data_IF_315635395325
#
_entry.id   IF_315635395325
#
_cell.length_a   1.000
_cell.length_b   1.000
_cell.length_c   1.000
_cell.angle_alpha   90.00
_cell.angle_beta   90.00
_cell.angle_gamma   90.00
#
_symmetry.space_group_name_H-M   'P 1'
#
loop_
_entity.id
_entity.type
_entity.pdbx_description
1 polymer ?
#
# COMPACT_ATOMS: atom_id res chain seq x y z
N UNK A 1 -5.56 3.31 -19.12
CA UNK A 1 -4.67 3.69 -18.99
C UNK A 1 -3.60 2.31 -18.11
N UNK A 2 -2.51 2.44 -18.27
CA UNK A 2 -1.62 0.98 -17.79
C UNK A 2 -1.22 1.59 -16.82
N UNK A 3 -0.85 0.91 -15.21
CA UNK A 3 -0.37 1.55 -13.78
C UNK A 3 1.03 1.46 -13.84
N UNK A 4 1.45 0.37 -14.92
CA UNK A 4 2.78 0.09 -15.14
C UNK A 4 3.05 -0.66 -16.49
N UNK A 5 3.90 -1.17 -17.42
CA UNK A 5 4.78 -1.72 -18.73
C UNK A 5 3.80 -3.18 -17.92
N UNK A 6 3.38 -3.84 -19.22
CA UNK A 6 2.92 -5.25 -19.63
C UNK A 6 3.87 -6.03 -20.27
N UNK A 7 5.26 -5.58 -20.66
CA UNK A 7 6.28 -6.16 -21.03
C UNK A 7 7.00 -6.46 -19.63
N UNK A 8 7.38 -7.51 -19.34
CA UNK A 8 7.99 -8.49 -18.42
C UNK A 8 9.55 -7.87 -18.22
N UNK A 9 10.12 -7.55 -18.94
CA UNK A 9 11.30 -6.85 -18.87
C UNK A 9 11.36 -5.64 -18.67
N UNK A 10 10.58 -4.88 -19.18
CA UNK A 10 10.58 -3.16 -18.61
C UNK A 10 10.01 -3.33 -17.52
N UNK A 11 9.18 -3.70 -16.93
CA UNK A 11 8.50 -3.78 -15.92
C UNK A 11 9.56 -4.49 -14.60
N UNK A 12 10.09 -5.53 -14.73
CA UNK A 12 11.65 -6.19 -14.37
C UNK A 12 12.26 -4.98 -13.84
N UNK A 13 12.77 -4.43 -15.19
CA UNK A 13 13.84 -3.36 -15.11
C UNK A 13 13.16 -1.98 -14.20
N UNK A 14 12.18 -1.43 -14.59
CA UNK A 14 11.45 -0.47 -13.96
C UNK A 14 11.16 -1.12 -12.51
N UNK A 15 10.54 -1.90 -11.82
CA UNK A 15 10.76 -1.97 -10.05
C UNK A 15 12.24 -2.51 -9.87
N UNK A 16 13.39 -2.79 -10.10
CA UNK A 16 14.45 -3.60 -9.90
C UNK A 16 14.81 -1.91 -9.22
N UNK A 17 14.88 -1.01 -10.56
CA UNK A 17 15.60 0.47 -10.32
C UNK A 17 15.19 1.26 -8.99
N UNK A 18 13.67 0.51 -8.76
CA UNK A 18 12.84 1.78 -7.49
C UNK A 18 13.89 0.65 -6.31
N UNK A 19 14.22 -0.10 -5.94
CA UNK A 19 14.45 -1.24 -4.74
C UNK A 19 16.32 -1.24 -4.91
N UNK A 20 16.21 -0.74 -3.98
CA UNK A 20 18.22 -0.42 -3.00
C UNK A 20 18.66 -1.46 -2.21
N UNK A 21 19.45 -1.80 -2.20
CA UNK A 21 20.03 -2.67 -0.74
C UNK A 21 19.79 -2.14 0.76
N UNK A 22 19.12 -3.15 1.70
CA UNK A 22 18.71 -2.09 2.52
C UNK A 22 19.55 -3.26 3.67
N UNK A 23 19.87 -3.11 4.51
CA UNK A 23 20.87 -3.83 5.91
C UNK A 23 20.00 -3.68 7.20
N UNK A 24 18.66 -3.37 6.50
CA UNK A 24 17.66 -3.11 7.89
C UNK A 24 17.35 -5.00 8.39
N UNK A 25 17.12 -5.19 9.69
CA UNK A 25 17.19 -6.53 9.72
C UNK A 25 15.65 -7.20 9.80
N UNK A 26 14.86 -6.71 9.82
CA UNK A 26 13.49 -7.23 10.03
C UNK A 26 11.97 -5.57 9.89
N UNK A 27 11.40 -5.85 9.19
CA UNK A 27 10.24 -5.01 9.33
C UNK A 27 8.64 -5.85 9.74
N UNK A 28 8.12 -5.00 9.89
CA UNK A 28 6.50 -6.13 10.00
C UNK A 28 5.75 -5.86 8.49
N UNK A 29 5.90 -4.99 8.00
CA UNK A 29 4.93 -4.38 7.26
C UNK A 29 5.17 -3.17 6.90
N UNK A 30 4.66 -2.59 5.05
CA UNK A 30 4.97 -1.49 4.79
C UNK A 30 3.51 -0.82 4.48
N UNK A 31 3.83 1.00 4.07
CA UNK A 31 2.23 1.60 4.34
C UNK A 31 2.83 1.96 2.47
N UNK A 32 2.64 2.01 1.30
CA UNK A 32 3.18 2.75 0.39
C UNK A 32 1.66 3.17 -0.59
N UNK A 33 2.35 3.84 -1.55
CA UNK A 33 0.86 4.39 -2.81
C UNK A 33 0.77 3.40 -3.81
N UNK A 34 -0.36 4.12 -4.27
CA UNK A 34 -0.55 2.96 -5.58
C UNK A 34 -1.00 3.80 -6.85
N UNK A 35 -0.67 5.31 -7.58
CA UNK A 35 -0.71 5.55 -8.29
C UNK A 35 0.19 5.10 -9.57
N UNK A 36 0.46 5.30 -10.85
CA UNK A 36 1.24 4.56 -12.11
C UNK A 36 1.88 4.61 -11.13
N UNK A 37 3.55 3.50 -11.97
CA UNK A 37 4.72 3.55 -11.12
C UNK A 37 5.24 4.71 -11.87
N UNK A 38 5.45 5.42 -12.62
CA UNK A 38 6.08 6.55 -13.45
C UNK A 38 5.78 7.79 -12.13
N UNK A 39 4.46 7.79 -11.39
CA UNK A 39 4.52 8.69 -10.34
C UNK A 39 5.05 8.11 -8.67
N UNK A 40 4.51 7.37 -8.55
CA UNK A 40 4.62 6.92 -7.21
C UNK A 40 5.47 5.65 -6.86
N UNK A 41 6.02 4.92 -7.92
CA UNK A 41 6.66 3.83 -7.66
C UNK A 41 7.89 3.38 -7.29
N UNK A 42 8.55 4.53 -7.13
CA UNK A 42 10.18 4.91 -6.76
C UNK A 42 9.61 4.99 -4.91
N UNK A 43 9.05 5.56 -4.81
CA UNK A 43 8.27 6.09 -3.54
C UNK A 43 8.29 4.45 -2.53
N UNK A 44 7.34 3.90 -3.89
CA UNK A 44 6.79 2.68 -2.78
C UNK A 44 7.95 1.49 -2.79
N UNK A 45 9.06 1.70 -4.00
CA UNK A 45 9.91 0.66 -4.01
C UNK A 45 10.99 1.07 -2.92
N UNK A 46 11.16 2.04 -2.31
CA UNK A 46 11.99 2.70 -1.28
C UNK A 46 11.42 1.63 0.03
N UNK A 47 10.10 1.97 0.38
CA UNK A 47 9.71 0.95 1.64
C UNK A 47 10.20 -0.37 1.55
N UNK A 48 9.21 -1.22 0.29
CA UNK A 48 9.65 -2.39 -0.05
C UNK A 48 11.12 -2.70 -0.25
N UNK A 49 12.17 -2.17 -0.47
CA UNK A 49 13.57 -2.36 -0.43
C UNK A 49 13.99 -2.72 1.30
N UNK A 50 13.02 -2.98 2.48
CA UNK A 50 13.54 -3.11 3.24
C UNK A 50 12.66 -4.32 3.47
N UNK A 51 11.71 -5.17 2.47
CA UNK A 51 10.32 -6.25 2.76
C UNK A 51 11.57 -7.40 2.20
N UNK A 52 12.81 -7.61 2.20
CA UNK A 52 13.28 -8.96 1.82
C UNK A 52 12.76 -10.31 2.98
N UNK A 53 12.70 -11.33 2.07
CA UNK A 53 12.79 -12.51 2.85
C UNK A 53 11.61 -13.22 3.22
N UNK A 54 10.56 -12.66 3.01
CA UNK A 54 9.00 -12.74 3.18
C UNK A 54 8.96 -13.57 1.83
N UNK A 55 8.07 -14.67 2.35
CA UNK A 55 7.16 -15.55 1.44
C UNK A 55 5.74 -15.54 1.01
N UNK A 56 5.09 -14.85 2.04
CA UNK A 56 3.68 -14.27 1.51
C UNK A 56 3.52 -12.95 2.79
N UNK A 57 2.09 -12.46 1.96
CA UNK A 57 2.16 -10.90 2.15
C UNK A 57 0.24 -11.28 2.51
N UNK A 58 -0.10 -9.71 3.15
CA UNK A 58 -1.26 -9.57 3.21
C UNK A 58 -1.48 -8.07 3.09
N UNK A 59 -2.20 -7.69 1.44
CA UNK A 59 -2.11 -6.31 0.66
C UNK A 59 -3.76 -6.03 1.46
N UNK A 60 -3.80 -4.59 1.73
CA UNK A 60 -4.84 -4.04 2.28
C UNK A 60 -4.83 -2.63 1.41
N UNK A 61 -5.69 -2.59 0.16
CA UNK A 61 -6.16 -1.94 -0.68
C UNK A 61 -7.43 -0.87 -0.83
N UNK A 62 -7.40 0.57 -1.16
CA UNK A 62 -9.16 0.55 -1.04
C UNK A 62 -10.08 0.31 -2.13
N UNK A 63 -11.10 0.43 -1.90
CA UNK A 63 -11.81 0.23 -3.09
C UNK A 63 -12.33 1.60 -3.90
N UNK A 64 -11.85 1.51 -5.34
CA UNK A 64 -12.07 2.39 -5.93
C UNK A 64 -13.31 2.13 -7.21
N UNK A 65 -13.74 0.90 -7.46
CA UNK A 65 -14.71 0.62 -8.63
C UNK A 65 -15.98 0.20 -7.87
N UNK A 66 -15.89 -0.27 -6.99
CA UNK A 66 -17.05 -0.94 -6.34
C UNK A 66 -17.39 -0.22 -4.58
N UNK A 67 -18.38 0.07 -4.29
CA UNK A 67 -19.17 0.53 -3.21
C UNK A 67 -19.53 -0.76 -1.92
N UNK A 68 -18.87 -1.32 -1.25
CA UNK A 68 -19.42 -2.23 -0.12
C UNK A 68 -18.91 -2.01 1.15
N UNK A 69 -19.08 -2.47 2.00
CA UNK A 69 -19.21 -2.66 3.49
C UNK A 69 -18.04 -4.01 3.47
N UNK A 70 -17.04 -3.84 4.36
CA UNK A 70 -16.34 -4.78 5.03
C UNK A 70 -14.93 -5.19 4.10
N UNK A 71 -14.36 -6.07 4.08
CA UNK A 71 -13.38 -6.66 2.48
C UNK A 71 -14.24 -7.44 1.96
N UNK A 72 -13.26 -7.33 0.54
CA UNK A 72 -13.44 -8.57 -0.19
C UNK A 72 -11.68 -8.53 -0.93
N UNK A 73 -11.81 -9.84 -1.85
CA UNK A 73 -10.59 -10.14 -1.95
C UNK A 73 -10.48 -10.00 -3.73
N UNK A 74 -9.38 -10.04 -3.97
CA UNK A 74 -9.01 -9.97 -5.64
C UNK A 74 -9.68 -11.48 -6.05
N UNK A 75 -10.26 -11.57 -6.86
CA UNK A 75 -10.20 -13.17 -7.79
C UNK A 75 -8.70 -13.62 -8.22
N UNK A 76 -8.20 -12.75 -9.05
CA UNK A 76 -6.80 -13.32 -9.12
C UNK A 76 -5.62 -12.32 -8.49
N UNK A 77 -4.69 -12.80 -8.32
CA UNK A 77 -2.81 -12.03 -8.66
C UNK A 77 -2.11 -12.07 -9.34
N UNK A 78 -2.87 -11.89 -10.75
CA UNK A 78 -2.04 -11.94 -12.03
C UNK A 78 -1.25 -11.05 -12.20
N UNK A 79 0.74 -10.45 -12.33
CA UNK A 79 1.55 -9.65 -12.76
C UNK A 79 1.80 -10.07 -13.91
N UNK A 80 2.69 -9.40 -14.60
CA UNK A 80 3.66 -9.53 -15.90
C UNK A 80 5.12 -10.32 -15.31
N UNK A 81 5.04 -9.58 -14.06
CA UNK A 81 6.74 -11.13 -13.51
C UNK A 81 6.08 -12.37 -13.14
N UNK A 82 4.65 -12.55 -13.19
CA UNK A 82 4.13 -14.29 -12.84
C UNK A 82 3.00 -14.04 -12.12
N UNK A 83 2.23 -14.86 -11.88
CA UNK A 83 1.31 -15.00 -10.81
C UNK A 83 1.84 -15.27 -9.33
N UNK A 84 0.86 -14.91 -8.21
CA UNK A 84 1.09 -14.68 -6.94
C UNK A 84 0.00 -16.09 -6.56
N UNK A 85 0.21 -17.15 -5.60
CA UNK A 85 -0.90 -18.26 -5.44
C UNK A 85 -1.72 -17.04 -4.14
N UNK A 86 -3.17 -17.03 -4.29
CA UNK A 86 -3.94 -16.59 -3.47
C UNK A 86 -4.28 -17.16 -2.25
N UNK A 87 -4.07 -16.90 -0.85
CA UNK A 87 -3.81 -17.47 -0.08
C UNK A 87 -5.63 -17.01 1.17
N UNK A 88 -5.79 -18.08 1.73
CA UNK A 88 -7.35 -17.49 2.58
C UNK A 88 -8.45 -17.67 1.94
N UNK A 89 -9.46 -17.69 2.15
CA UNK A 89 -10.80 -18.50 1.69
C UNK A 89 -12.00 -17.71 2.47
N UNK A 90 -13.11 -17.61 2.08
CA UNK A 90 -14.14 -17.07 2.77
C UNK A 90 -14.77 -15.50 2.71
N UNK A 91 -13.76 -14.90 1.83
CA UNK A 91 -14.06 -13.38 1.24
C UNK A 91 -14.66 -13.54 0.32
N UNK A 92 -15.78 -13.01 0.17
CA UNK A 92 -16.21 -12.40 -1.43
C UNK A 92 -15.14 -11.72 -2.39
N UNK A 93 -15.76 -11.90 -3.63
CA UNK A 93 -14.73 -11.54 -4.68
C UNK A 93 -14.74 -10.43 -5.61
N UNK A 94 -13.63 -9.66 -5.82
CA UNK A 94 -14.12 -8.81 -6.80
C UNK A 94 -12.80 -8.69 -7.81
N UNK A 95 -13.22 -8.40 -9.21
CA UNK A 95 -12.48 -8.97 -10.14
C UNK A 95 -11.39 -7.80 -10.60
N UNK A 96 -11.02 -6.78 -10.38
CA UNK A 96 -10.01 -5.72 -10.23
C UNK A 96 -10.42 -4.35 -8.94
N UNK A 97 -9.61 -3.99 -8.51
CA UNK A 97 -8.98 -3.04 -7.92
C UNK A 97 -7.74 -3.23 -8.14
N UNK A 98 -6.93 -1.31 -8.97
CA UNK A 98 -5.81 -1.25 -8.81
C UNK A 98 -4.79 -0.27 -7.75
N UNK A 99 -5.28 -0.32 -6.53
CA UNK A 99 -5.23 -0.08 -5.40
C UNK A 99 -3.82 -1.46 -4.64
N UNK A 100 -4.72 -2.43 -4.91
CA UNK A 100 -4.20 -3.36 -4.56
C UNK A 100 -3.30 -4.49 -5.50
N UNK A 101 -3.73 -4.06 -6.76
CA UNK A 101 -3.21 -4.97 -8.53
C UNK A 101 -1.68 -4.27 -8.47
N UNK A 102 -1.27 -3.00 -7.85
CA UNK A 102 -0.10 -2.17 -7.84
C UNK A 102 0.90 -2.54 -7.27
N UNK A 103 0.49 -3.19 -6.11
CA UNK A 103 1.68 -3.61 -5.00
C UNK A 103 2.22 -5.24 -5.42
N UNK A 104 1.37 -6.35 -6.33
CA UNK A 104 1.63 -7.31 -6.51
C UNK A 104 3.12 -7.29 -7.56
N UNK A 105 3.03 -6.45 -8.47
CA UNK A 105 4.64 -7.06 -9.28
C UNK A 105 5.96 -6.54 -8.21
N UNK A 106 5.80 -5.76 -7.46
CA UNK A 106 6.27 -5.54 -5.92
C UNK A 106 6.77 -6.76 -5.37
N UNK A 107 5.61 -7.47 -4.94
CA UNK A 107 5.59 -8.88 -3.68
C UNK A 107 6.29 -9.81 -5.08
N UNK A 108 5.99 -9.94 -6.13
CA UNK A 108 6.01 -10.98 -7.20
C UNK A 108 7.97 -10.65 -7.78
N UNK A 109 8.32 -9.48 -7.45
CA UNK A 109 9.69 -9.07 -7.49
C UNK A 109 10.34 -9.61 -6.51
N UNK A 110 9.98 -9.21 -5.29
CA UNK A 110 10.89 -10.10 -3.88
C UNK A 110 10.86 -11.21 -3.57
N UNK A 111 10.19 -12.52 -4.18
CA UNK A 111 10.29 -13.56 -4.28
C UNK A 111 9.24 -13.87 -3.38
N UNK A 112 7.66 -12.75 -3.37
CA UNK A 112 6.55 -13.51 -2.18
C UNK A 112 6.44 -14.52 -3.39
N UNK A 113 5.57 -15.46 -3.17
CA UNK A 113 5.03 -16.67 -3.68
C UNK A 113 3.41 -16.36 -3.47
N UNK A 114 3.06 -16.02 -1.94
CA UNK A 114 1.65 -16.24 -1.77
C UNK A 114 1.23 -14.79 -0.88
N UNK A 115 0.32 -14.43 -1.61
CA UNK A 115 -0.63 -13.56 -0.97
C UNK A 115 -2.26 -13.36 -0.39
N UNK A 116 -2.48 -12.48 0.05
CA UNK A 116 -4.34 -12.64 0.27
C UNK A 116 -4.66 -10.73 -0.03
N UNK A 117 -5.14 -10.70 -1.37
CA UNK A 117 -4.81 -9.70 -1.69
C UNK A 117 -6.55 -9.12 -1.22
N UNK A 118 -6.58 -7.94 -0.37
CA UNK A 118 -7.86 -7.77 0.39
C UNK A 118 -8.50 -6.25 -0.45
N UNK A 119 -9.14 -5.86 -0.62
CA UNK A 119 -10.12 -4.52 -1.43
C UNK A 119 -11.09 -4.17 -0.08
N UNK A 120 -10.42 -3.05 0.75
CA UNK A 120 -11.19 -2.82 1.41
C UNK A 120 -12.20 -1.71 1.12
N UNK A 121 -14.04 -1.65 1.15
CA UNK A 121 -14.93 -1.15 1.23
C UNK A 121 -14.71 -0.01 2.27
N UNK A 122 -16.17 0.39 2.93
CA UNK A 122 -16.46 1.18 3.96
C UNK A 122 -16.03 0.04 5.50
N UNK A 123 -15.86 0.62 6.38
CA UNK A 123 -15.31 -0.10 7.79
C UNK A 123 -15.81 0.74 8.70
N UNK A 124 -16.67 0.43 9.76
CA UNK A 124 -16.76 0.64 10.87
C UNK A 124 -15.13 0.34 11.99
N UNK A 125 -15.42 0.84 12.74
CA UNK A 125 -14.61 1.19 13.62
C UNK A 125 -13.87 -0.35 14.41
N UNK A 126 -15.53 -1.00 14.51
CA UNK A 126 -15.63 -2.70 15.12
C UNK A 126 -14.70 -3.30 14.00
N UNK A 127 -15.46 -3.21 12.96
CA UNK A 127 -14.84 -3.85 11.55
C UNK A 127 -13.04 -4.04 11.23
N UNK A 128 -12.54 -2.76 11.48
CA UNK A 128 -11.01 -2.54 11.57
C UNK A 128 -10.36 -3.25 12.87
N UNK A 129 -11.22 -3.32 13.81
CA UNK A 129 -10.64 -3.58 15.46
C UNK A 129 -10.99 -5.29 15.31
N UNK A 130 -11.84 -6.10 14.57
CA UNK A 130 -12.37 -7.63 14.53
C UNK A 130 -11.22 -7.90 13.24
N UNK A 131 -10.88 -7.27 11.93
CA UNK A 131 -9.94 -7.56 11.36
C UNK A 131 -8.18 -7.83 11.77
N UNK A 132 -8.07 -6.75 12.35
CA UNK A 132 -6.79 -6.64 13.13
C UNK A 132 -6.21 -7.89 13.78
N UNK A 133 -7.37 -8.07 14.70
CA UNK A 133 -7.36 -9.04 15.70
C UNK A 133 -7.31 -10.53 14.47
N UNK A 134 -8.11 -10.73 13.66
CA UNK A 134 -8.41 -11.68 12.87
C UNK A 134 -6.59 -11.54 12.61
N UNK A 135 -6.41 -10.69 11.85
CA UNK A 135 -4.67 -11.40 11.58
C UNK A 135 -3.65 -11.11 12.18
N UNK A 136 -3.79 -10.73 13.81
CA UNK A 136 -2.44 -10.38 14.62
C UNK A 136 -1.47 -11.16 14.56
N UNK A 137 -1.83 -12.89 14.39
CA UNK A 137 -0.84 -14.00 14.27
C UNK A 137 -0.50 -13.88 12.80
N UNK A 138 -0.92 -13.16 11.96
CA UNK A 138 -0.11 -13.46 10.84
C UNK A 138 1.82 -13.50 10.51
N UNK A 139 1.75 -14.54 9.89
CA UNK A 139 3.54 -14.35 10.17
C UNK A 139 3.93 -14.08 8.24
N UNK A 140 3.76 -12.93 7.85
CA UNK A 140 4.06 -12.58 6.31
C UNK A 140 4.47 -11.05 6.34
N UNK A 141 4.25 -10.41 5.46
CA UNK A 141 4.38 -9.02 5.10
C UNK A 141 3.35 -8.54 5.10
N UNK A 142 2.53 -7.45 5.98
CA UNK A 142 1.46 -6.19 5.57
C UNK A 142 2.04 -5.58 4.60
N UNK A 143 1.03 -5.13 4.26
CA UNK A 143 1.26 -4.29 2.92
C UNK A 143 -0.19 -3.41 3.10
N UNK A 144 0.00 -2.12 3.42
CA UNK A 144 -0.97 -1.21 3.49
C UNK A 144 -0.85 -0.19 2.44
N UNK A 145 -1.90 0.06 1.43
CA UNK A 145 -1.51 0.52 -0.10
C UNK A 145 -2.99 2.11 0.20
N UNK A 146 -1.98 3.28 0.25
CA UNK A 146 -2.54 4.12 0.28
C UNK A 146 -1.89 5.37 -0.33
N UNK A 147 -2.64 6.15 -1.26
CA UNK A 147 -2.03 7.53 -1.65
C UNK A 147 -2.73 8.35 -0.64
N UNK A 148 -2.11 9.29 -0.45
CA UNK A 148 -2.34 11.17 0.64
C UNK A 148 -3.33 11.67 0.08
N UNK A 149 -3.56 13.23 0.14
CA UNK A 149 -4.43 14.21 -0.65
C UNK A 149 -4.06 14.42 -1.98
N UNK A 150 -5.50 14.38 -2.53
CA UNK A 150 -5.65 14.47 -4.28
C UNK A 150 -5.89 15.85 -4.65
N UNK A 151 -5.87 16.33 -5.83
CA UNK A 151 -5.96 17.39 -6.69
C UNK A 151 -5.70 18.46 -5.85
N UNK A 152 -5.15 19.02 -5.08
CA UNK A 152 -4.67 20.23 -4.45
C UNK A 152 -3.74 20.74 -4.90
N UNK A 153 -3.63 22.48 -5.07
CA UNK A 153 -2.71 23.09 -5.08
C UNK A 153 -1.32 22.09 -4.26
N UNK A 154 0.20 22.56 -4.86
CA UNK A 154 1.03 22.01 -4.26
C UNK A 154 1.31 22.54 -2.81
N UNK A 155 1.48 23.88 -2.83
CA UNK A 155 1.53 24.02 -1.06
C UNK A 155 0.93 23.68 0.24
N UNK A 156 -0.42 23.40 -0.64
CA UNK A 156 -1.89 23.37 0.33
C UNK A 156 -1.57 21.55 0.66
N UNK A 157 -1.22 20.73 -0.57
CA UNK A 157 -0.72 19.30 -0.46
C UNK A 157 -0.04 18.93 0.62
N UNK A 158 1.34 19.69 0.37
CA UNK A 158 1.91 19.34 1.35
C UNK A 158 1.89 19.68 2.36
N UNK A 159 1.13 21.04 3.33
CA UNK A 159 0.63 20.90 4.67
C UNK A 159 -0.36 20.02 5.00
N UNK A 160 -1.19 19.25 4.04
CA UNK A 160 -2.07 18.32 4.48
C UNK A 160 -1.45 16.87 4.73
N UNK A 161 -0.62 16.82 3.58
CA UNK A 161 0.67 15.58 3.54
C UNK A 161 1.24 15.43 4.54
N UNK A 162 1.88 16.43 5.23
CA UNK A 162 2.45 16.61 6.71
C UNK A 162 2.02 16.25 7.81
N UNK A 163 0.42 16.79 7.92
CA UNK A 163 -0.46 16.56 8.86
C UNK A 163 -0.71 14.56 8.75
N UNK A 164 -1.03 14.22 7.58
CA UNK A 164 -1.29 13.12 7.33
C UNK A 164 -0.23 12.24 7.84
N UNK A 165 0.66 12.40 7.31
CA UNK A 165 2.39 11.41 7.41
C UNK A 165 2.39 11.33 9.27
N UNK A 166 2.67 12.82 10.03
CA UNK A 166 2.23 12.42 11.79
C UNK A 166 1.32 12.25 12.44
N UNK A 167 0.46 12.28 11.75
CA UNK A 167 -0.75 11.58 12.30
C UNK A 167 -0.54 9.90 12.01
N UNK A 168 -0.12 9.52 10.67
CA UNK A 168 0.00 7.90 10.83
C UNK A 168 1.11 7.58 11.56
N UNK A 169 2.41 8.07 11.65
CA UNK A 169 3.48 7.93 12.36
C UNK A 169 3.12 8.29 14.49
N UNK A 170 1.82 8.64 14.21
CA UNK A 170 1.22 8.60 16.01
C UNK A 170 0.26 7.56 16.51
N UNK A 171 -0.04 7.02 15.23
CA UNK A 171 -1.23 5.87 14.74
C UNK A 171 -2.60 6.38 15.53
N UNK A 172 -2.81 7.84 14.82
CA UNK A 172 -4.02 8.18 14.61
C UNK A 172 -4.48 8.71 13.74
N UNK A 173 -6.11 8.35 13.05
CA UNK A 173 -6.54 8.24 12.28
C UNK A 173 -6.89 9.94 11.82
N UNK A 174 -6.82 10.97 13.01
CA UNK A 174 -7.25 11.94 12.94
C UNK A 174 -6.48 13.23 12.16
N UNK A 175 -7.12 13.37 11.26
CA UNK A 175 -6.42 14.52 10.51
C UNK A 175 -5.30 13.25 9.32
N UNK A 176 -5.93 12.76 9.13
CA UNK A 176 -5.56 12.13 7.75
C UNK A 176 -6.49 11.78 6.26
N UNK A 177 -5.43 12.83 5.47
CA UNK A 177 -6.04 12.38 4.54
C UNK A 177 -5.48 11.67 3.51
N UNK A 178 -6.34 10.62 3.27
CA UNK A 178 -5.93 9.50 2.39
C UNK A 178 -7.33 8.64 1.76
N UNK A 179 -6.69 8.12 0.62
CA UNK A 179 -8.00 7.26 0.11
C UNK A 179 -8.38 6.07 0.99
N UNK A 180 -6.88 5.13 1.75
CA UNK A 180 -6.91 4.41 2.13
C UNK A 180 -7.22 4.19 3.54
N UNK A 181 -8.21 5.27 3.90
CA UNK A 181 -8.52 5.60 5.14
C UNK A 181 -9.15 4.06 6.10
N UNK A 182 -9.74 3.40 5.34
CA UNK A 182 -10.54 2.23 5.80
C UNK A 182 -9.26 1.07 6.28
N UNK A 183 -8.34 1.42 4.85
CA UNK A 183 -7.14 -0.07 5.28
C UNK A 183 -5.84 0.71 6.31
N UNK A 184 -5.91 1.83 6.34
CA UNK A 184 -5.04 2.12 7.73
C UNK A 184 -5.55 2.41 9.02
N UNK A 185 -7.03 2.29 9.20
CA UNK A 185 -8.20 2.19 10.48
C UNK A 185 -7.55 0.69 10.75
N UNK A 186 -7.61 -0.45 9.78
CA UNK A 186 -6.91 -1.78 9.97
C UNK A 186 -5.35 -1.64 10.82
N UNK A 187 -4.36 -1.00 9.84
CA UNK A 187 -3.40 -0.48 10.91
C UNK A 187 -3.04 -0.16 11.70
N UNK A 188 -3.93 0.84 12.18
CA UNK A 188 -4.00 1.66 13.74
C UNK A 188 -4.01 0.71 14.95
N UNK A 189 -4.98 -0.08 14.34
CA UNK A 189 -5.47 -1.76 15.47
C UNK A 189 -4.63 -1.99 15.63
N UNK A 190 -3.92 -2.78 14.56
CA UNK A 190 -2.91 -3.94 14.49
C UNK A 190 -1.66 -3.39 15.00
N UNK A 191 -1.47 -2.13 14.86
CA UNK A 191 -0.23 -1.41 15.39
C UNK A 191 -0.52 -1.46 16.75
N UNK A 192 -1.72 -1.15 17.30
CA UNK A 192 -2.41 -0.76 18.91
C UNK A 192 -1.40 -2.37 19.60
N UNK A 193 -2.31 -3.63 18.97
CA UNK A 193 -2.26 -4.84 19.36
C UNK A 193 -0.56 -5.76 19.62
N UNK A 194 0.00 -5.19 18.16
CA UNK A 194 1.39 -5.58 18.19
C UNK A 194 2.73 -4.75 18.51
N UNK A 195 2.41 -3.43 19.15
CA UNK A 195 3.43 -2.48 19.53
C UNK A 195 3.97 -2.01 17.85
N UNK A 196 3.46 -2.08 16.57
CA UNK A 196 4.17 -1.26 16.00
C UNK A 196 4.43 0.06 16.02
N UNK A 197 5.55 0.26 14.97
CA UNK A 197 5.79 1.78 14.88
C UNK A 197 6.04 2.34 13.37
N UNK A 198 5.03 3.26 13.42
CA UNK A 198 5.36 3.80 11.56
C UNK A 198 6.65 4.56 11.75
N UNK A 199 7.52 4.59 10.79
CA UNK A 199 8.53 5.41 10.34
C UNK A 199 8.54 5.72 8.98
N UNK A 200 8.59 7.21 8.12
CA UNK A 200 8.79 7.89 7.20
C UNK A 200 9.65 7.19 6.64
N UNK A 201 9.62 6.54 5.36
CA UNK A 201 10.71 6.21 4.32
C UNK A 201 10.84 7.54 3.38
N UNK A 202 9.82 7.61 2.67
CA UNK A 202 9.61 8.76 1.90
C UNK A 202 8.61 9.67 1.57
N UNK A 203 8.27 11.12 1.33
CA UNK A 203 7.43 11.47 0.97
C UNK A 203 7.70 12.34 -0.68
N UNK A 204 6.61 12.46 -1.50
CA UNK A 204 6.87 13.04 -2.50
C UNK A 204 5.27 13.59 -3.19
N UNK A 205 4.89 14.38 -3.76
CA UNK A 205 3.91 14.26 -4.73
C UNK A 205 4.32 14.52 -6.17
N UNK A 206 3.03 14.75 -7.16
CA UNK A 206 3.33 14.47 -8.53
C UNK A 206 3.82 15.61 -8.99
N UNK A 207 3.70 16.33 -8.08
CA UNK A 207 4.14 18.36 -8.62
C UNK A 207 5.71 17.72 -8.85
N UNK A 208 6.45 17.28 -7.94
CA UNK A 208 7.49 16.67 -8.00
C UNK A 208 8.06 15.65 -8.65
N UNK A 209 7.35 14.91 -9.41
CA UNK A 209 7.70 14.14 -10.39
C UNK A 209 7.87 14.27 -11.93
N UNK A 210 6.82 15.52 -12.57
CA UNK A 210 5.90 15.85 -13.42
C UNK A 210 5.97 17.42 -14.02
N UNK A 211 6.66 17.84 -12.68
CA UNK A 211 6.67 19.69 -12.31
C UNK A 211 5.49 20.24 -12.34
N UNK A 212 4.19 20.18 -12.66
CA UNK A 212 3.02 20.86 -12.59
C UNK A 212 2.62 20.51 -11.22
N UNK A 213 2.20 21.52 -10.89
CA UNK A 213 2.17 22.03 -9.08
C UNK A 213 0.69 22.73 -8.86
N UNK A 214 -0.27 22.58 -9.88
CA UNK A 214 -1.51 23.12 -10.20
C UNK A 214 -2.57 22.31 -9.23
N UNK A 215 -2.35 20.88 -9.51
CA UNK A 215 -3.42 19.68 -8.99
C UNK A 215 -2.25 18.71 -8.44
N UNK A 216 -2.14 18.32 -7.49
CA UNK A 216 -1.31 16.96 -7.35
C UNK A 216 -1.71 16.11 -5.98
N UNK A 217 -1.46 15.02 -6.13
CA UNK A 217 -1.32 14.07 -5.59
C UNK A 217 -0.39 13.54 -4.38
N UNK A 218 -0.41 13.25 -3.35
CA UNK A 218 0.46 13.22 -2.21
C UNK A 218 1.03 11.63 -2.38
N UNK A 219 2.00 10.85 -2.28
CA UNK A 219 2.89 9.92 -2.26
C UNK A 219 3.60 9.66 -0.42
N UNK A 220 3.51 8.66 0.18
CA UNK A 220 4.26 8.54 1.09
C UNK A 220 4.35 7.22 1.15
N UNK A 221 5.39 6.71 2.00
CA UNK A 221 5.93 5.31 1.90
C UNK A 221 6.42 5.54 3.51
N UNK A 222 6.09 4.10 4.09
CA UNK A 222 6.44 4.02 5.56
C UNK A 222 6.77 2.15 5.71
N UNK A 223 8.13 2.26 6.40
CA UNK A 223 7.85 0.85 6.97
C UNK A 223 7.52 0.87 8.94
N UNK A 224 7.10 -0.61 9.42
CA UNK A 224 7.29 -0.30 10.68
C UNK A 224 7.05 -2.60 11.00
#
# INVERSE_FOLDING_TARGET
>A
MNWYPENKAELSEMVSSFIFKSNLKKINGVIVPHAGFEFSGKIAGKAYSYAKGFKKAIVFGPSHYEYFNGVKCLKTAKTPLGDLKIIGNGFETVNYEHSVQNQLPFLKFLGIREVLPLVVGELSQLDAENLAEKFKDFRGLFVFSTDLSHFLKYDKAIKIDNSSINSIKNLSEKNVDACGINALKIFFELAKLKKFKAKLVEYKNSGDMIGDKSSVVGYASFIF
#
